data_IF_798645870405
#
_entry.id   IF_798645870405
#
_cell.length_a   1.000
_cell.length_b   1.000
_cell.length_c   1.000
_cell.angle_alpha   90.00
_cell.angle_beta   90.00
_cell.angle_gamma   90.00
#
_symmetry.space_group_name_H-M   'P 1'
#
loop_
_entity.id
_entity.type
_entity.pdbx_description
1 polymer ?
#
# COMPACT_ATOMS: atom_id res chain seq x y z
N UNK A 1 21.82 -26.10 -10.45
CA UNK A 1 20.70 -25.21 -10.85
C UNK A 1 20.44 -25.16 -12.05
N UNK A 2 21.24 -24.90 -13.37
CA UNK A 2 21.10 -25.04 -14.78
C UNK A 2 20.90 -26.47 -15.23
N UNK A 3 21.79 -27.39 -14.89
CA UNK A 3 21.87 -28.75 -14.97
C UNK A 3 20.16 -29.52 -14.49
N UNK A 4 19.23 -28.95 -13.78
CA UNK A 4 18.45 -29.39 -13.27
C UNK A 4 17.21 -29.01 -14.30
N UNK A 5 17.44 -27.60 -14.60
CA UNK A 5 16.26 -27.28 -15.58
C UNK A 5 16.39 -27.90 -17.24
N UNK A 6 18.14 -28.42 -17.58
CA UNK A 6 18.01 -29.08 -18.45
C UNK A 6 17.63 -30.33 -19.07
N UNK A 7 17.72 -31.43 -17.42
CA UNK A 7 16.97 -32.23 -17.65
C UNK A 7 15.72 -32.68 -17.16
N UNK A 8 15.05 -31.57 -16.98
CA UNK A 8 13.29 -31.33 -17.50
C UNK A 8 13.49 -31.44 -18.57
N UNK A 9 12.74 -32.16 -19.56
CA UNK A 9 12.21 -32.01 -21.25
C UNK A 9 11.11 -31.28 -20.59
N UNK A 10 11.25 -29.76 -21.20
CA UNK A 10 10.24 -28.93 -21.94
C UNK A 10 9.35 -28.22 -21.30
N UNK A 11 9.47 -26.80 -21.17
CA UNK A 11 8.83 -25.78 -20.57
C UNK A 11 8.17 -25.93 -19.09
N UNK A 12 7.95 -27.15 -18.33
CA UNK A 12 7.65 -27.52 -17.33
C UNK A 12 8.55 -27.09 -16.11
N UNK A 13 7.55 -26.55 -15.21
CA UNK A 13 7.84 -26.44 -13.81
C UNK A 13 8.38 -27.19 -12.82
N UNK A 14 9.36 -27.24 -12.45
CA UNK A 14 10.55 -28.20 -11.88
C UNK A 14 9.83 -28.16 -10.48
N UNK A 15 9.11 -29.30 -10.42
CA UNK A 15 8.41 -30.07 -9.46
C UNK A 15 9.72 -30.39 -8.54
N UNK A 16 9.22 -30.66 -7.14
CA UNK A 16 9.58 -30.77 -5.98
C UNK A 16 10.65 -32.69 -5.92
N UNK A 17 9.48 -33.42 -6.66
CA UNK A 17 9.85 -34.85 -6.69
C UNK A 17 11.03 -34.85 -7.85
N UNK A 18 10.96 -34.45 -9.03
CA UNK A 18 11.91 -34.13 -9.78
C UNK A 18 13.38 -33.60 -9.18
N UNK A 19 13.30 -32.53 -8.33
CA UNK A 19 14.49 -32.42 -7.35
C UNK A 19 14.85 -33.16 -6.70
N UNK A 20 14.48 -34.03 -6.08
CA UNK A 20 14.57 -34.94 -5.38
C UNK A 20 15.21 -36.32 -5.89
N UNK A 21 14.32 -36.73 -7.08
CA UNK A 21 15.39 -37.56 -7.84
C UNK A 21 16.97 -37.11 -8.44
N UNK A 22 16.76 -35.83 -9.01
CA UNK A 22 18.36 -35.27 -9.46
C UNK A 22 19.14 -35.30 -8.47
N UNK A 23 18.96 -35.18 -6.93
CA UNK A 23 19.54 -34.85 -6.08
C UNK A 23 20.34 -36.41 -5.91
N UNK A 24 19.58 -37.53 -5.37
CA UNK A 24 19.57 -38.66 -5.56
C UNK A 24 20.74 -39.37 -6.45
N UNK A 25 20.15 -38.95 -7.52
CA UNK A 25 20.89 -39.42 -8.78
C UNK A 25 22.69 -38.60 -8.47
N UNK A 26 23.13 -37.41 -8.38
CA UNK A 26 24.01 -36.84 -8.09
C UNK A 26 25.02 -37.02 -7.08
N UNK A 27 23.90 -37.66 -5.76
CA UNK A 27 24.47 -37.56 -4.27
C UNK A 27 23.70 -38.76 -4.09
N UNK A 28 24.11 -40.38 -4.06
CA UNK A 28 23.30 -41.08 -3.94
C UNK A 28 23.23 -42.18 -2.18
N UNK A 29 24.28 -41.55 -1.81
CA UNK A 29 25.00 -41.15 -0.45
C UNK A 29 24.12 -39.77 0.39
N UNK A 30 23.64 -39.43 -0.04
CA UNK A 30 23.06 -38.01 0.68
C UNK A 30 21.79 -38.51 1.66
N UNK A 31 21.17 -38.30 2.47
CA UNK A 31 20.05 -38.19 2.94
C UNK A 31 19.43 -36.93 2.98
N UNK A 32 18.28 -36.97 1.95
CA UNK A 32 17.97 -36.20 1.37
C UNK A 32 16.33 -35.69 2.12
N UNK A 33 16.16 -36.00 3.39
CA UNK A 33 15.81 -35.24 4.53
C UNK A 33 16.86 -34.85 5.21
N UNK A 34 18.15 -34.32 5.39
CA UNK A 34 18.86 -33.54 6.34
C UNK A 34 19.00 -32.86 4.97
N UNK A 35 18.75 -32.79 3.95
CA UNK A 35 19.06 -31.14 2.89
C UNK A 35 18.12 -30.83 2.36
N UNK A 36 16.65 -31.54 2.86
CA UNK A 36 15.63 -30.85 2.09
C UNK A 36 14.63 -30.98 3.48
N UNK A 37 14.21 -31.17 4.37
CA UNK A 37 13.72 -31.46 5.68
C UNK A 37 13.84 -30.03 6.27
N UNK A 38 12.35 -30.03 6.66
CA UNK A 38 12.17 -28.96 8.43
C UNK A 38 13.29 -28.60 8.95
N UNK A 39 13.82 -29.78 9.56
CA UNK A 39 15.26 -29.51 10.52
C UNK A 39 16.47 -29.65 9.95
N UNK A 40 16.87 -29.22 8.36
CA UNK A 40 17.74 -28.82 7.09
C UNK A 40 18.66 -27.62 8.00
N UNK A 41 19.88 -28.14 7.93
CA UNK A 41 20.76 -26.35 7.96
C UNK A 41 20.38 -25.56 6.81
N UNK A 42 19.68 -26.11 5.45
CA UNK A 42 19.42 -25.11 4.48
C UNK A 42 18.34 -24.84 4.84
N UNK A 43 16.87 -25.59 5.39
CA UNK A 43 15.75 -24.73 5.34
C UNK A 43 15.58 -23.07 5.88
N UNK A 44 16.51 -22.27 7.06
CA UNK A 44 16.53 -20.92 7.23
C UNK A 44 16.65 -20.62 5.61
N UNK A 45 17.82 -20.66 4.80
CA UNK A 45 17.74 -20.06 3.73
C UNK A 45 16.67 -20.33 2.90
N UNK A 46 16.11 -21.64 2.84
CA UNK A 46 15.23 -21.53 1.62
C UNK A 46 13.95 -20.86 1.80
N UNK A 47 13.44 -20.55 3.42
CA UNK A 47 12.50 -20.03 3.98
C UNK A 47 12.74 -18.09 4.02
N UNK A 48 13.62 -17.86 3.73
CA UNK A 48 14.61 -16.62 3.48
C UNK A 48 14.42 -16.45 1.84
N UNK A 49 14.67 -17.30 0.92
CA UNK A 49 14.60 -16.76 -0.22
C UNK A 49 12.59 -17.31 -0.68
N UNK A 50 12.13 -17.79 -0.34
CA UNK A 50 10.58 -17.94 -0.59
C UNK A 50 10.15 -16.80 -0.01
N UNK A 51 10.72 -16.49 1.35
CA UNK A 51 9.77 -14.51 1.50
C UNK A 51 10.58 -13.64 0.97
N UNK A 52 11.70 -13.60 0.42
CA UNK A 52 12.29 -13.02 -0.33
C UNK A 52 11.26 -12.74 -1.68
N UNK A 53 10.92 -14.08 -2.27
CA UNK A 53 10.18 -13.97 -3.43
C UNK A 53 8.95 -13.64 -3.37
N UNK A 54 8.12 -13.93 -2.12
CA UNK A 54 7.07 -13.40 -1.58
C UNK A 54 6.68 -12.06 -1.38
N UNK A 55 7.91 -11.39 -1.13
CA UNK A 55 8.07 -9.78 -0.65
C UNK A 55 8.13 -9.20 -1.99
N UNK A 56 8.88 -9.48 -3.15
CA UNK A 56 9.25 -8.66 -4.40
C UNK A 56 8.13 -8.84 -5.19
N UNK A 57 7.37 -9.70 -5.31
CA UNK A 57 5.90 -9.64 -5.89
C UNK A 57 6.03 -9.67 -7.36
N UNK A 58 7.35 -10.92 -7.95
CA UNK A 58 7.44 -10.73 -9.10
C UNK A 58 6.59 -11.65 -10.21
N UNK A 59 5.42 -11.82 -9.64
CA UNK A 59 4.56 -12.60 -10.27
C UNK A 59 5.13 -14.14 -10.33
N UNK A 60 4.70 -14.77 -11.88
CA UNK A 60 5.40 -15.95 -12.38
C UNK A 60 6.72 -16.18 -12.37
N UNK A 61 6.88 -17.81 -11.82
CA UNK A 61 8.02 -17.82 -12.41
C UNK A 61 8.64 -18.71 -13.37
N UNK A 62 9.62 -18.67 -14.54
CA UNK A 62 10.62 -18.07 -14.37
C UNK A 62 10.55 -16.33 -14.64
N UNK A 63 11.29 -15.62 -14.19
CA UNK A 63 11.52 -14.36 -13.98
C UNK A 63 12.84 -13.60 -13.51
N UNK A 64 13.22 -12.62 -15.29
CA UNK A 64 14.57 -12.43 -14.62
C UNK A 64 14.35 -10.76 -14.47
N UNK A 65 15.37 -10.22 -14.20
CA UNK A 65 15.62 -8.39 -13.69
C UNK A 65 16.66 -7.82 -14.86
N UNK A 66 16.26 -7.11 -14.61
CA UNK A 66 17.65 -5.88 -15.05
C UNK A 66 17.17 -4.44 -14.33
N UNK A 67 18.75 -4.55 -13.93
CA UNK A 67 18.74 -3.46 -12.66
C UNK A 67 17.41 -2.76 -12.05
N UNK A 68 16.50 -4.08 -11.49
CA UNK A 68 15.08 -3.95 -11.20
C UNK A 68 14.35 -4.12 -11.93
N UNK A 69 14.22 -4.02 -13.23
CA UNK A 69 13.26 -3.81 -13.99
C UNK A 69 13.41 -5.22 -14.64
N UNK A 70 11.62 -5.99 -14.48
CA UNK A 70 11.34 -7.10 -14.80
C UNK A 70 11.38 -7.13 -16.34
N UNK A 71 11.63 -8.52 -16.95
CA UNK A 71 11.94 -8.61 -18.11
C UNK A 71 9.93 -9.15 -18.66
N UNK A 72 10.18 -8.86 -19.81
CA UNK A 72 8.56 -9.37 -20.62
C UNK A 72 8.49 -10.73 -20.63
N UNK A 73 7.62 -11.67 -20.40
CA UNK A 73 7.66 -12.72 -20.58
C UNK A 73 8.24 -13.32 -22.15
N UNK A 74 7.80 -12.50 -23.31
CA UNK A 74 8.21 -12.66 -24.70
C UNK A 74 9.81 -12.58 -24.59
N UNK A 75 10.06 -11.49 -24.11
CA UNK A 75 11.44 -11.29 -23.84
C UNK A 75 12.60 -12.04 -23.42
N UNK A 76 11.65 -13.20 -22.40
CA UNK A 76 12.37 -14.05 -21.81
C UNK A 76 13.10 -15.51 -22.74
N UNK A 77 12.70 -15.26 -23.95
CA UNK A 77 13.61 -16.68 -24.79
C UNK A 77 14.90 -16.25 -24.79
N UNK A 78 15.71 -17.51 -25.32
CA UNK A 78 17.29 -17.63 -24.72
C UNK A 78 17.98 -16.24 -25.97
N UNK A 79 16.80 -16.34 -26.95
CA UNK A 79 17.57 -15.30 -28.05
C UNK A 79 16.98 -13.83 -28.14
N UNK A 80 15.86 -13.84 -27.67
CA UNK A 80 15.40 -12.54 -27.39
C UNK A 80 15.72 -11.52 -26.37
N UNK A 81 16.22 -12.33 -25.31
CA UNK A 81 16.71 -12.20 -24.39
C UNK A 81 18.25 -11.41 -24.45
N UNK A 82 18.95 -11.76 -24.92
CA UNK A 82 19.92 -11.26 -25.38
C UNK A 82 20.04 -10.32 -26.18
N UNK A 83 19.01 -9.74 -26.94
CA UNK A 83 18.48 -8.71 -27.75
C UNK A 83 18.18 -7.37 -26.33
N UNK A 84 16.81 -8.37 -25.41
CA UNK A 84 16.89 -6.96 -24.36
C UNK A 84 17.72 -6.78 -23.48
N UNK A 85 18.15 -7.52 -23.17
CA UNK A 85 19.39 -6.94 -22.35
C UNK A 85 20.69 -6.30 -23.04
N UNK A 86 20.78 -6.35 -24.26
CA UNK A 86 21.65 -5.55 -24.96
C UNK A 86 21.07 -4.07 -25.28
N UNK A 87 19.82 -4.11 -25.51
CA UNK A 87 18.76 -2.94 -25.40
C UNK A 87 19.13 -1.98 -24.42
N UNK A 88 18.61 -2.55 -23.39
CA UNK A 88 18.57 -2.22 -21.74
C UNK A 88 19.93 -1.36 -21.06
N UNK A 89 20.93 -2.22 -21.55
CA UNK A 89 22.11 -1.67 -21.36
C UNK A 89 22.59 -0.76 -22.02
N UNK A 90 22.37 -0.72 -23.75
CA UNK A 90 22.87 1.01 -24.11
C UNK A 90 22.00 1.94 -23.82
N UNK A 91 20.92 1.45 -22.84
CA UNK A 91 19.84 2.86 -22.67
C UNK A 91 20.32 3.51 -21.66
N UNK A 92 20.51 2.28 -20.33
CA UNK A 92 21.09 2.46 -19.37
C UNK A 92 22.56 3.57 -19.10
N UNK A 93 23.56 2.63 -19.99
CA UNK A 93 24.38 3.55 -20.42
C UNK A 93 24.68 5.09 -20.22
N UNK A 94 23.51 5.49 -21.64
CA UNK A 94 23.32 7.00 -21.94
C UNK A 94 23.26 7.69 -20.71
N UNK A 95 21.87 7.11 -19.83
CA UNK A 95 21.68 7.98 -18.71
C UNK A 95 22.69 8.05 -17.94
N UNK A 96 23.55 6.95 -17.75
CA UNK A 96 25.19 7.09 -16.60
C UNK A 96 25.66 7.79 -17.05
N UNK A 97 26.42 7.73 -18.46
CA UNK A 97 27.17 8.93 -18.89
C UNK A 97 26.41 10.40 -18.78
N UNK A 98 25.29 10.37 -18.92
CA UNK A 98 24.78 12.21 -18.81
C UNK A 98 24.92 12.11 -17.50
N UNK A 99 24.49 11.45 -16.30
CA UNK A 99 24.72 11.46 -14.87
C UNK A 99 26.07 11.82 -14.39
N UNK A 100 26.97 11.17 -15.05
CA UNK A 100 28.50 11.27 -14.70
C UNK A 100 28.96 12.94 -15.45
N UNK A 101 28.27 12.89 -16.61
CA UNK A 101 28.70 14.39 -17.38
C UNK A 101 28.26 15.52 -16.30
N UNK A 102 26.80 15.66 -15.90
CA UNK A 102 26.57 16.42 -15.46
C UNK A 102 26.87 16.66 -13.45
N UNK A 103 28.14 15.56 -13.13
CA UNK A 103 28.58 15.39 -11.85
C UNK A 103 28.01 15.07 -10.98
N UNK A 104 26.62 14.76 -11.08
CA UNK A 104 25.70 13.85 -10.22
C UNK A 104 26.64 12.84 -10.00
N UNK A 105 27.20 11.60 -10.60
CA UNK A 105 27.76 10.59 -10.61
C UNK A 105 29.52 11.16 -9.73
N UNK A 106 29.95 10.86 -8.57
CA UNK A 106 31.41 11.36 -8.68
C UNK A 106 32.25 10.09 -8.16
N UNK A 107 33.17 10.12 -7.99
CA UNK A 107 34.53 8.70 -7.87
C UNK A 107 34.24 8.38 -6.78
N UNK A 108 33.37 9.36 -5.25
CA UNK A 108 33.24 9.09 -4.24
C UNK A 108 31.93 8.01 -3.97
N UNK A 109 31.33 8.56 -5.16
CA UNK A 109 29.72 7.68 -5.18
C UNK A 109 30.07 6.28 -5.62
N UNK A 110 29.23 5.10 -4.96
CA UNK A 110 28.55 3.91 -5.67
C UNK A 110 28.26 3.74 -6.53
N UNK A 111 28.23 3.23 -7.70
CA UNK A 111 27.24 3.17 -8.83
C UNK A 111 26.10 1.86 -8.46
N UNK A 112 26.43 0.90 -7.56
CA UNK A 112 25.29 0.69 -7.43
C UNK A 112 24.03 0.99 -6.33
N UNK A 113 24.81 1.87 -5.40
CA UNK A 113 23.82 2.89 -4.30
C UNK A 113 23.12 3.46 -5.42
N UNK A 114 23.73 4.42 -6.21
CA UNK A 114 23.38 5.24 -6.97
C UNK A 114 22.02 4.87 -8.10
N UNK A 115 22.47 3.73 -8.69
CA UNK A 115 21.78 2.58 -9.38
C UNK A 115 19.95 2.41 -8.23
N UNK A 116 20.58 1.81 -7.00
CA UNK A 116 19.41 1.37 -6.22
C UNK A 116 18.64 2.79 -5.44
N UNK A 117 19.06 3.78 -5.86
CA UNK A 117 18.52 4.95 -5.11
C UNK A 117 17.34 5.56 -6.38
N UNK A 118 17.69 5.07 -7.29
CA UNK A 118 16.63 5.74 -8.59
C UNK A 118 15.23 5.42 -8.22
N UNK A 119 14.32 6.68 -8.76
CA UNK A 119 13.10 6.98 -8.72
C UNK A 119 12.03 5.55 -9.18
N UNK A 120 12.62 4.64 -9.97
CA UNK A 120 12.14 3.15 -10.38
C UNK A 120 12.55 2.02 -9.78
N UNK A 121 13.58 2.48 -8.84
CA UNK A 121 13.91 1.03 -8.20
C UNK A 121 12.86 0.83 -6.50
N UNK A 122 12.26 -0.36 -6.99
CA UNK A 122 11.17 -1.06 -5.73
C UNK A 122 11.87 -1.69 -5.28
N UNK A 123 11.06 -1.86 -3.80
CA UNK A 123 11.58 -2.92 -2.90
C UNK A 123 10.28 -4.31 -3.23
N UNK A 124 9.35 -4.08 -3.39
CA UNK A 124 8.17 -4.99 -4.03
C UNK A 124 6.98 -4.39 -5.47
N UNK A 125 7.22 -5.17 -6.05
CA UNK A 125 6.30 -4.82 -7.29
C UNK A 125 4.87 -5.48 -6.99
N UNK A 126 3.93 -4.76 -7.51
CA UNK A 126 2.23 -4.83 -7.37
C UNK A 126 1.45 -4.86 -8.64
N UNK A 127 1.21 -5.43 -9.22
CA UNK A 127 0.20 -5.32 -10.27
C UNK A 127 -1.10 -4.41 -9.77
N UNK A 128 -1.85 -5.10 -8.97
CA UNK A 128 -2.87 -3.38 -8.86
C UNK A 128 -2.48 -2.17 -8.42
N UNK A 129 -1.04 -1.83 -7.87
CA UNK A 129 -0.89 -0.39 -8.01
C UNK A 129 -0.47 0.14 -9.25
N UNK A 130 0.27 -1.13 -10.15
CA UNK A 130 1.01 -0.69 -11.10
C UNK A 130 0.33 -0.35 -12.44
N UNK A 131 -0.53 -1.65 -12.72
CA UNK A 131 -1.25 -1.62 -13.91
C UNK A 131 -2.93 -1.29 -13.98
N UNK A 132 -3.74 -1.38 -12.35
CA UNK A 132 -5.04 -0.59 -12.38
C UNK A 132 -5.16 0.68 -12.89
N UNK A 133 -5.95 0.65 -14.06
CA UNK A 133 -6.49 1.83 -14.79
C UNK A 133 -7.39 3.20 -13.65
N UNK A 134 -6.40 4.16 -13.73
CA UNK A 134 -6.66 5.20 -12.67
C UNK A 134 -7.96 5.38 -12.71
N UNK A 135 -9.02 5.56 -11.79
CA UNK A 135 -9.96 6.36 -10.91
C UNK A 135 -9.58 7.98 -10.51
N UNK A 136 -9.75 8.42 -10.94
CA UNK A 136 -9.57 9.40 -9.93
C UNK A 136 -10.79 10.68 -8.96
N UNK A 137 -10.76 10.52 -7.71
CA UNK A 137 -11.63 11.31 -7.52
C UNK A 137 -11.86 12.87 -7.92
N UNK A 138 -13.01 13.38 -8.15
CA UNK A 138 -13.45 14.94 -7.82
C UNK A 138 -13.17 15.20 -6.49
N UNK A 139 -12.39 16.04 -6.15
CA UNK A 139 -12.11 16.68 -4.84
C UNK A 139 -12.29 18.31 -4.98
N UNK A 140 -12.88 18.49 -5.85
CA UNK A 140 -13.13 20.02 -5.94
C UNK A 140 -14.60 20.30 -5.06
N UNK A 141 -14.79 21.17 -4.61
CA UNK A 141 -16.00 21.47 -3.66
C UNK A 141 -16.73 22.26 -4.72
N UNK A 142 -17.99 21.89 -4.90
CA UNK A 142 -19.46 22.39 -5.06
C UNK A 142 -19.45 23.17 -3.37
N UNK A 143 -20.35 24.74 -3.80
CA UNK A 143 -20.20 25.14 -2.14
C UNK A 143 -20.91 24.76 -1.11
N UNK A 144 -21.56 23.62 -0.97
CA UNK A 144 -21.78 22.71 -0.07
C UNK A 144 -21.36 22.51 1.42
N UNK A 145 -22.38 22.59 2.28
CA UNK A 145 -22.03 22.80 3.58
C UNK A 145 -22.18 21.46 4.51
N UNK A 146 -22.63 20.62 3.91
CA UNK A 146 -23.29 19.14 4.44
C UNK A 146 -22.20 19.05 5.87
N UNK A 147 -23.04 18.37 6.58
CA UNK A 147 -22.42 17.82 8.05
C UNK A 147 -22.15 16.40 7.41
N UNK A 148 -20.87 15.70 8.40
CA UNK A 148 -21.13 14.14 7.72
C UNK A 148 -21.63 13.66 8.76
N UNK A 149 -22.35 13.50 10.07
CA UNK A 149 -23.30 13.80 10.72
C UNK A 149 -24.77 13.23 9.85
N UNK A 150 -25.05 14.50 9.24
CA UNK A 150 -26.02 14.65 8.42
C UNK A 150 -26.35 13.55 7.16
N UNK A 151 -26.75 12.54 7.26
CA UNK A 151 -26.60 11.28 6.59
C UNK A 151 -27.53 11.46 5.31
N UNK A 152 -28.93 12.34 5.86
CA UNK A 152 -30.13 12.94 5.22
C UNK A 152 -29.86 13.86 4.13
N UNK A 153 -29.05 14.59 4.16
CA UNK A 153 -28.45 16.04 3.08
C UNK A 153 -27.29 15.43 2.07
N UNK A 154 -26.85 14.30 2.98
CA UNK A 154 -25.39 13.70 2.24
C UNK A 154 -25.82 12.44 1.17
N UNK A 155 -27.32 11.91 1.49
CA UNK A 155 -27.69 10.96 0.24
C UNK A 155 -27.87 11.64 -0.80
N UNK A 156 -28.61 12.78 -0.88
CA UNK A 156 -28.93 13.70 -2.17
C UNK A 156 -27.99 14.48 -2.89
N UNK A 157 -26.46 14.34 -2.47
CA UNK A 157 -25.19 15.09 -2.89
C UNK A 157 -25.18 14.17 -4.02
N UNK A 158 -24.22 15.15 -5.31
CA UNK A 158 -23.95 13.59 -6.21
C UNK A 158 -22.16 13.16 -5.67
N UNK A 159 -21.75 12.64 -6.49
CA UNK A 159 -20.75 11.94 -6.35
C UNK A 159 -19.08 12.88 -5.97
N UNK A 160 -19.62 14.15 -6.94
CA UNK A 160 -18.42 14.88 -6.58
C UNK A 160 -18.69 15.89 -5.21
N UNK A 161 -18.75 16.46 -4.83
CA UNK A 161 -19.67 17.21 -3.47
C UNK A 161 -19.87 16.03 -2.29
N UNK A 162 -19.73 14.51 -2.33
CA UNK A 162 -20.03 13.66 -1.73
C UNK A 162 -18.12 13.16 -1.20
N UNK A 163 -17.40 13.55 -2.57
CA UNK A 163 -16.12 13.66 -1.93
C UNK A 163 -15.59 14.61 -1.43
N UNK A 164 -15.85 16.09 -1.65
CA UNK A 164 -15.37 16.94 -0.82
C UNK A 164 -15.76 16.80 0.60
N UNK A 165 -17.14 16.64 0.63
CA UNK A 165 -17.61 16.56 2.26
C UNK A 165 -16.71 15.49 2.86
N UNK A 166 -16.41 14.15 2.25
CA UNK A 166 -15.69 13.30 3.23
C UNK A 166 -13.97 14.13 3.15
N UNK A 167 -13.71 14.67 1.76
CA UNK A 167 -11.84 15.17 2.08
C UNK A 167 -12.26 16.11 3.51
N UNK A 168 -13.00 17.24 3.40
CA UNK A 168 -13.08 18.32 4.70
C UNK A 168 -13.37 17.86 6.05
N UNK A 169 -14.05 16.49 6.08
CA UNK A 169 -14.26 15.69 7.64
C UNK A 169 -12.72 14.90 7.84
N UNK A 170 -12.08 14.35 7.15
CA UNK A 170 -11.35 13.78 6.98
C UNK A 170 -10.03 13.66 8.41
N UNK A 171 -9.89 12.72 9.08
CA UNK A 171 -9.06 13.00 10.24
C UNK A 171 -7.59 11.91 9.46
N UNK A 172 -6.58 13.18 9.82
CA UNK A 172 -5.02 11.75 9.16
C UNK A 172 -4.72 11.40 10.34
N UNK A 173 -3.83 10.63 10.73
CA UNK A 173 -2.75 10.54 11.47
C UNK A 173 -1.10 10.80 10.58
N UNK A 174 -0.71 11.33 11.10
CA UNK A 174 0.95 12.34 10.61
C UNK A 174 2.06 11.84 11.74
N UNK A 175 3.47 11.82 10.85
CA UNK A 175 4.16 11.12 11.97
C UNK A 175 4.30 12.22 12.80
N UNK A 176 4.08 13.88 12.81
CA UNK A 176 3.99 15.01 13.43
C UNK A 176 2.89 15.86 13.41
N UNK A 177 2.29 17.11 14.70
CA UNK A 177 1.11 17.72 14.13
C UNK A 177 1.13 18.48 13.59
N UNK A 178 2.20 19.17 12.76
CA UNK A 178 2.33 20.36 12.22
C UNK A 178 3.53 20.24 10.98
N UNK A 179 3.27 18.99 9.98
CA UNK A 179 4.06 18.54 9.20
C UNK A 179 2.92 18.61 7.67
N UNK A 180 3.97 19.23 6.51
CA UNK A 180 3.08 19.30 5.39
C UNK A 180 3.40 17.94 4.81
N UNK A 181 2.04 16.96 4.60
CA UNK A 181 2.44 15.72 3.99
C UNK A 181 1.75 15.69 3.04
N UNK A 182 2.73 15.58 1.45
CA UNK A 182 2.60 15.65 0.15
C UNK A 182 1.74 14.58 -0.58
N UNK A 183 2.06 13.51 0.30
CA UNK A 183 1.11 12.27 0.00
C UNK A 183 -0.13 11.95 1.09
N UNK A 184 -1.11 11.98 0.52
CA UNK A 184 -2.20 11.63 1.27
C UNK A 184 -2.84 9.92 0.92
N UNK A 185 -2.66 9.18 1.81
CA UNK A 185 -3.39 7.55 1.25
C UNK A 185 -4.56 7.86 2.36
N UNK A 186 -5.77 7.38 1.78
CA UNK A 186 -6.66 6.74 2.43
C UNK A 186 -7.42 5.89 2.53
N UNK A 187 -6.98 4.49 3.22
CA UNK A 187 -7.70 3.24 3.32
C UNK A 187 -8.96 2.95 3.97
N UNK A 188 -9.66 2.30 2.56
CA UNK A 188 -11.02 1.79 3.05
C UNK A 188 -11.06 -0.01 3.28
N UNK A 189 -12.10 0.00 4.67
CA UNK A 189 -12.30 -1.11 4.62
C UNK A 189 -13.19 -1.57 6.20
N UNK A 190 -13.82 -2.70 6.24
CA UNK A 190 -14.13 -3.33 7.30
C UNK A 190 -12.99 -3.12 8.56
N UNK A 191 -12.83 -2.22 9.83
CA UNK A 191 -11.94 -2.50 10.52
C UNK A 191 -12.53 -3.35 11.57
N UNK A 192 -13.71 -3.87 12.03
CA UNK A 192 -13.85 -4.76 12.72
C UNK A 192 -14.19 -6.41 12.11
N UNK A 193 -13.17 -6.81 10.54
CA UNK A 193 -13.08 -7.91 10.47
C UNK A 193 -11.55 -8.00 9.91
N UNK A 194 -10.72 -9.06 10.54
CA UNK A 194 -9.21 -9.47 10.42
C UNK A 194 -8.83 -8.94 9.14
N UNK A 195 -9.47 -8.61 7.91
CA UNK A 195 -8.40 -8.33 6.58
C UNK A 195 -8.41 -6.77 6.80
N UNK A 196 -9.42 -5.98 7.45
CA UNK A 196 -9.28 -5.07 7.71
C UNK A 196 -8.61 -4.09 8.71
N UNK A 197 -8.31 -5.06 9.49
CA UNK A 197 -7.61 -4.66 10.88
C UNK A 197 -6.14 -5.13 10.36
N UNK A 198 -6.42 -6.00 9.38
CA UNK A 198 -4.27 -6.20 8.98
C UNK A 198 -4.07 -5.02 8.27
N UNK A 199 -4.95 -4.22 7.41
CA UNK A 199 -4.49 -3.21 6.18
C UNK A 199 -4.25 -2.12 7.13
N UNK A 200 -5.12 -1.63 8.17
CA UNK A 200 -4.86 -0.40 8.93
C UNK A 200 -3.21 -0.89 9.65
N UNK A 201 -3.12 -2.25 9.95
CA UNK A 201 -1.96 -2.52 10.43
C UNK A 201 -0.69 -2.13 9.71
N UNK A 202 -0.51 -2.70 8.47
CA UNK A 202 0.40 -2.33 7.23
C UNK A 202 0.70 -1.36 7.20
N UNK A 203 -0.55 0.00 7.25
CA UNK A 203 -0.40 0.79 6.69
C UNK A 203 0.03 2.13 7.86
N UNK A 204 -0.29 1.20 8.88
CA UNK A 204 0.47 2.01 10.25
C UNK A 204 1.86 1.87 10.53
N UNK A 205 2.40 0.64 10.37
CA UNK A 205 3.62 0.15 9.81
C UNK A 205 4.48 1.19 9.00
N UNK A 206 3.97 1.39 7.38
CA UNK A 206 4.79 1.92 6.50
C UNK A 206 4.75 3.69 7.59
N UNK A 207 3.90 4.31 7.92
CA UNK A 207 3.65 5.51 8.41
C UNK A 207 4.87 5.36 9.70
N UNK A 208 5.22 4.48 10.10
CA UNK A 208 6.44 4.30 11.03
C UNK A 208 7.93 5.27 10.12
N UNK A 209 8.01 4.67 9.04
CA UNK A 209 9.06 4.97 8.02
C UNK A 209 9.17 6.42 7.13
N UNK A 210 7.60 6.27 6.69
CA UNK A 210 7.55 7.33 5.98
C UNK A 210 7.00 8.87 6.73
N UNK A 211 7.87 9.61 5.95
CA UNK A 211 7.99 11.21 6.60
C UNK A 211 7.06 12.57 5.58
N UNK A 212 6.46 11.74 4.28
CA UNK A 212 5.99 12.52 3.58
C UNK A 212 4.21 12.23 3.13
N UNK A 213 3.87 11.00 3.84
CA UNK A 213 2.89 10.64 4.30
C UNK A 213 1.45 10.61 5.52
N UNK A 214 1.01 11.08 4.74
CA UNK A 214 -0.82 10.96 5.82
C UNK A 214 -1.55 10.06 5.46
N UNK A 215 -2.42 9.40 6.88
CA UNK A 215 -3.42 8.35 6.73
C UNK A 215 -4.52 8.96 7.07
N UNK A 216 -5.80 8.56 6.43
CA UNK A 216 -6.97 8.84 6.68
C UNK A 216 -7.55 7.25 6.67
N UNK A 217 -8.70 7.19 7.09
CA UNK A 217 -9.53 6.12 7.17
C UNK A 217 -10.80 6.18 7.16
N UNK A 218 -11.60 5.43 5.82
CA UNK A 218 -13.08 5.52 5.82
C UNK A 218 -13.19 4.00 6.07
N UNK A 219 -14.47 4.09 6.30
CA UNK A 219 -15.43 2.54 7.20
C UNK A 219 -16.29 2.55 5.91
N UNK A 220 -16.05 0.70 5.95
CA UNK A 220 -16.95 0.29 4.55
C UNK A 220 -17.26 -1.39 5.38
N UNK A 221 -17.83 -0.89 6.26
CA UNK A 221 -18.24 -2.37 7.12
C UNK A 221 -19.22 -2.89 6.50
N UNK A 222 -19.31 -4.77 6.82
CA UNK A 222 -20.10 -5.51 6.31
C UNK A 222 -20.93 -5.77 6.84
N UNK A 223 -21.17 -6.29 7.74
CA UNK A 223 -22.61 -6.07 8.79
C UNK A 223 -23.12 -4.76 8.73
N UNK A 224 -24.45 -4.89 9.21
CA UNK A 224 -25.53 -4.01 9.72
C UNK A 224 -24.96 -3.00 10.62
N UNK A 225 -24.65 -1.79 10.15
CA UNK A 225 -24.31 -0.83 10.77
C UNK A 225 -25.27 -0.39 12.48
N UNK A 226 -25.01 -0.98 13.33
CA UNK A 226 -25.45 -0.75 15.06
C UNK A 226 -24.15 -0.34 16.20
N UNK A 227 -24.37 -0.48 17.08
CA UNK A 227 -23.56 -0.32 18.24
C UNK A 227 -22.71 -1.67 18.46
N UNK A 228 -22.89 -2.89 18.44
CA UNK A 228 -22.07 -3.87 18.28
C UNK A 228 -21.36 -4.52 17.72
N UNK A 229 -21.74 -3.96 15.85
CA UNK A 229 -20.61 -4.62 14.97
C UNK A 229 -19.98 -3.76 14.48
N UNK A 230 -20.17 -2.52 15.03
CA UNK A 230 -18.74 -1.57 14.57
C UNK A 230 -17.78 -0.76 15.43
N UNK A 231 -17.89 -1.76 16.60
CA UNK A 231 -17.01 -1.65 18.00
C UNK A 231 -15.33 -1.29 17.94
N UNK A 232 -14.85 -1.71 16.92
CA UNK A 232 -13.20 -0.92 16.38
C UNK A 232 -13.73 0.11 15.84
N UNK A 233 -14.54 -0.16 14.57
CA UNK A 233 -13.93 1.44 13.73
C UNK A 233 -14.30 2.95 14.76
N UNK A 234 -15.62 2.30 15.88
CA UNK A 234 -16.00 3.79 16.64
C UNK A 234 -15.02 4.06 17.90
N UNK A 235 -14.00 2.86 18.06
CA UNK A 235 -12.49 3.19 18.92
C UNK A 235 -11.50 3.82 18.22
N UNK A 236 -11.14 3.25 16.70
CA UNK A 236 -10.64 4.22 15.65
C UNK A 236 -11.24 5.71 15.73
N UNK A 237 -12.21 6.12 15.40
CA UNK A 237 -13.21 7.40 15.15
C UNK A 237 -12.95 7.81 16.39
N UNK A 238 -13.14 7.33 17.92
CA UNK A 238 -13.09 8.40 19.18
C UNK A 238 -11.73 8.46 19.43
N UNK A 239 -10.47 7.42 18.94
CA UNK A 239 -9.34 7.73 18.80
C UNK A 239 -8.87 9.52 18.26
N UNK A 240 -9.25 8.80 17.09
CA UNK A 240 -9.09 10.59 15.95
C UNK A 240 -9.43 11.94 16.93
N UNK A 241 -10.77 11.56 17.75
CA UNK A 241 -11.35 12.85 17.87
C UNK A 241 -10.64 13.28 19.18
N UNK A 242 -10.15 12.57 19.88
CA UNK A 242 -9.40 13.04 21.50
C UNK A 242 -8.68 12.84 21.64
N UNK A 243 -7.16 12.21 20.79
CA UNK A 243 -6.06 12.30 20.90
C UNK A 243 -4.81 12.86 20.07
N UNK A 244 -3.69 13.27 19.97
CA UNK A 244 -3.17 13.60 19.18
C UNK A 244 -2.03 12.59 18.94
N UNK A 245 -1.04 12.72 17.40
CA UNK A 245 -0.44 11.87 16.56
C UNK A 245 0.00 10.85 17.20
N UNK A 246 1.22 11.66 18.19
CA UNK A 246 1.97 10.47 19.09
C UNK A 246 1.19 9.39 19.50
N UNK A 247 0.23 9.66 20.46
CA UNK A 247 -0.65 8.70 21.11
C UNK A 247 -1.80 7.76 20.30
N UNK A 248 -2.39 8.61 19.50
CA UNK A 248 -3.07 8.42 18.28
C UNK A 248 -2.49 7.43 17.77
N UNK A 249 -1.17 7.26 16.73
CA UNK A 249 -0.66 6.23 16.13
C UNK A 249 -0.29 4.79 16.54
N UNK A 250 -0.08 5.02 18.41
CA UNK A 250 0.12 3.64 19.40
C UNK A 250 -0.99 2.73 19.56
N UNK A 251 -2.09 3.57 19.86
CA UNK A 251 -3.53 3.39 20.48
C UNK A 251 -4.08 2.70 19.23
N UNK A 252 -4.06 3.22 17.53
CA UNK A 252 -4.41 2.74 15.68
C UNK A 252 -3.52 1.38 16.00
N UNK A 253 -2.45 1.16 16.25
CA UNK A 253 -2.11 -0.05 16.15
C UNK A 253 -2.23 -1.25 16.81
N UNK A 254 -2.52 -0.98 18.18
CA UNK A 254 -3.02 -1.56 19.31
C UNK A 254 -4.48 -2.04 18.85
N UNK A 255 -5.50 -1.34 18.89
CA UNK A 255 -6.58 -1.40 17.75
C UNK A 255 -6.92 -2.91 16.76
N UNK A 256 -5.13 -2.66 15.83
CA UNK A 256 -5.44 -3.30 14.70
C UNK A 256 -4.68 -4.67 15.00
N UNK A 257 -4.30 -5.07 16.16
CA UNK A 257 -3.51 -6.57 16.83
C UNK A 257 -5.17 -7.29 17.32
N UNK A 258 -4.72 -8.05 16.61
CA UNK A 258 -6.11 -9.49 16.51
C UNK A 258 -6.12 -10.09 17.47
N UNK A 259 -5.00 -10.25 18.34
CA UNK A 259 -5.38 -10.08 20.35
C UNK A 259 -6.31 -9.62 20.81
N UNK A 260 -5.89 -8.32 20.56
CA UNK A 260 -6.64 -6.55 20.80
C UNK A 260 -8.13 -6.88 20.69
N UNK A 261 -8.74 -7.59 19.58
CA UNK A 261 -9.13 -7.88 18.74
C UNK A 261 -10.52 -8.54 19.57
N UNK A 262 -9.86 -9.66 19.56
CA UNK A 262 -9.93 -10.88 20.18
C UNK A 262 -10.94 -10.65 21.94
N UNK A 263 -9.93 -10.01 22.45
CA UNK A 263 -10.07 -9.50 24.16
C UNK A 263 -11.56 -8.37 23.74
N UNK A 264 -11.46 -7.39 22.91
CA UNK A 264 -12.62 -6.67 22.58
C UNK A 264 -13.80 -7.89 22.46
N UNK A 265 -13.51 -8.08 21.87
CA UNK A 265 -15.17 -9.37 20.92
C UNK A 265 -15.47 -10.06 22.34
N UNK A 266 -14.36 -10.66 22.98
CA UNK A 266 -14.69 -11.13 24.55
C UNK A 266 -15.23 -10.56 25.97
N UNK A 267 -15.60 -9.20 25.69
CA UNK A 267 -16.15 -8.64 26.79
C UNK A 267 -15.40 -7.49 27.09
N UNK A 268 -14.01 -7.46 26.96
CA UNK A 268 -13.43 -6.07 27.58
C UNK A 268 -13.46 -4.69 26.81
N UNK A 269 -13.43 -3.87 27.80
CA UNK A 269 -13.33 -2.24 27.55
C UNK A 269 -12.77 -2.49 26.56
N UNK A 270 -13.08 -1.05 25.45
CA UNK A 270 -11.88 -0.80 24.33
C UNK A 270 -11.06 -0.05 25.24
N UNK A 271 -11.35 0.64 26.14
CA UNK A 271 -10.92 1.93 26.85
C UNK A 271 -9.35 1.58 27.70
N UNK A 272 -9.69 -0.16 28.38
CA UNK A 272 -8.22 -0.80 28.94
C UNK A 272 -7.27 -0.95 27.98
N UNK A 273 -7.32 -0.83 26.79
CA UNK A 273 -6.05 -0.50 26.22
C UNK A 273 -5.56 0.55 25.22
N UNK A 274 -5.94 1.70 26.42
CA UNK A 274 -5.26 3.29 26.44
C UNK A 274 -4.00 2.97 26.78
N UNK A 275 -2.84 3.79 26.64
CA UNK A 275 -1.93 3.99 27.76
C UNK A 275 -2.01 4.92 28.77
N UNK A 276 -1.56 4.65 29.66
CA UNK A 276 -1.29 5.70 31.04
C UNK A 276 -1.76 7.07 30.82
N UNK A 277 -1.11 7.62 29.86
CA UNK A 277 -0.76 8.98 29.45
C UNK A 277 -2.16 9.66 28.52
N UNK A 278 -2.95 8.37 27.82
CA UNK A 278 -4.03 9.35 27.60
C UNK A 278 -4.89 9.51 28.09
N UNK A 279 -6.12 10.27 27.79
CA UNK A 279 -7.28 10.62 28.17
C UNK A 279 -8.25 9.82 28.19
N UNK A 280 -8.35 8.99 29.05
CA UNK A 280 -9.36 7.49 28.99
C UNK A 280 -10.94 8.17 29.08
N UNK A 281 -11.22 9.41 30.16
CA UNK A 281 -12.63 9.87 30.32
C UNK A 281 -12.68 10.89 29.10
N UNK A 282 -12.49 11.61 28.55
CA UNK A 282 -12.39 12.37 27.04
C UNK A 282 -12.90 11.10 26.21
N UNK A 283 -12.18 10.16 25.83
CA UNK A 283 -11.74 8.99 24.91
C UNK A 283 -13.44 8.45 25.34
N UNK A 284 -13.60 7.76 26.36
CA UNK A 284 -14.90 6.67 26.29
C UNK A 284 -16.33 7.60 26.31
N UNK A 285 -15.88 8.62 27.09
CA UNK A 285 -17.10 9.91 26.70
C UNK A 285 -17.43 9.92 25.09
N UNK A 286 -16.66 10.20 24.22
CA UNK A 286 -16.65 10.17 22.59
C UNK A 286 -16.94 9.12 22.12
N UNK A 287 -16.72 7.66 22.70
CA UNK A 287 -16.80 6.50 22.31
C UNK A 287 -18.04 6.11 22.13
N UNK A 288 -18.85 6.80 23.41
CA UNK A 288 -20.52 6.06 24.07
C UNK A 288 -21.03 7.07 23.02
N UNK A 289 -20.60 8.44 22.59
CA UNK A 289 -21.54 9.34 21.85
C UNK A 289 -21.00 9.44 20.29
N UNK A 290 -20.79 8.50 19.94
CA UNK A 290 -20.16 8.50 18.37
C UNK A 290 -21.60 7.72 17.84
N UNK A 291 -22.21 8.47 16.96
CA UNK A 291 -23.43 8.27 15.99
C UNK A 291 -23.06 7.28 14.78
N UNK A 292 -24.43 6.77 14.69
CA UNK A 292 -24.11 5.58 13.47
C UNK A 292 -24.22 6.29 12.13
N UNK A 293 -24.20 7.52 11.62
CA UNK A 293 -24.60 8.33 10.64
C UNK A 293 -23.10 8.53 9.96
N UNK A 294 -21.95 8.44 10.33
CA UNK A 294 -21.30 8.74 9.97
C UNK A 294 -20.15 7.42 9.07
N UNK A 295 -21.12 6.78 9.77
CA UNK A 295 -20.41 5.12 9.15
C UNK A 295 -21.18 4.53 8.20
N UNK A 296 -22.31 4.96 8.06
CA UNK A 296 -23.49 5.31 6.76
C UNK A 296 -23.09 6.00 5.99
N UNK A 297 -22.68 7.42 6.02
CA UNK A 297 -21.58 8.56 5.32
C UNK A 297 -21.10 7.93 4.72
N UNK A 298 -20.09 7.38 4.88
CA UNK A 298 -18.97 6.57 4.94
C UNK A 298 -19.24 5.35 4.03
N UNK A 299 -19.91 4.35 4.54
CA UNK A 299 -20.53 3.70 2.99
C UNK A 299 -21.08 3.91 2.26
N UNK A 300 -22.08 4.57 2.30
CA UNK A 300 -22.59 5.60 1.10
C UNK A 300 -21.58 5.97 -0.35
N UNK A 301 -20.99 6.56 0.39
CA UNK A 301 -19.71 7.54 -0.42
C UNK A 301 -18.97 5.94 -0.85
N UNK A 302 -18.06 5.01 -0.25
CA UNK A 302 -17.94 3.34 -0.92
C UNK A 302 -18.74 3.26 -1.83
N UNK A 303 -20.00 2.98 -2.03
CA UNK A 303 -20.92 3.04 -2.80
C UNK A 303 -21.39 3.56 -3.71
N UNK A 304 -21.83 4.87 -3.83
CA UNK A 304 -22.31 5.58 -4.78
C UNK A 304 -21.20 6.44 -5.81
N UNK A 305 -19.90 6.62 -5.19
CA UNK A 305 -18.16 6.95 -5.32
C UNK A 305 -17.52 6.51 -5.82
N UNK A 306 -16.94 5.62 -5.56
CA UNK A 306 -15.99 4.29 -4.93
C UNK A 306 -16.76 3.37 -6.33
N UNK A 307 -17.78 2.63 -5.89
CA UNK A 307 -18.70 1.32 -6.58
C UNK A 307 -17.94 0.46 -6.03
N UNK A 308 -17.80 0.46 -4.88
CA UNK A 308 -17.56 -0.68 -3.76
C UNK A 308 -18.96 -1.20 -2.86
N UNK A 309 -18.70 -2.74 -2.67
CA UNK A 309 -19.48 -3.19 -1.85
C UNK A 309 -19.12 -3.06 -0.78
N UNK A 310 -20.10 -3.41 0.61
CA UNK A 310 -20.16 -3.31 1.87
C UNK A 310 -18.95 -4.38 1.90
N UNK A 311 -17.99 -4.12 2.98
CA UNK A 311 -16.57 -4.62 3.34
C UNK A 311 -15.57 -4.76 2.40
N UNK A 312 -15.70 -4.64 1.15
CA UNK A 312 -14.77 -4.23 0.15
C UNK A 312 -13.48 -3.45 0.51
N UNK A 313 -12.37 -3.84 0.65
CA UNK A 313 -10.88 -2.99 0.59
C UNK A 313 -11.03 -2.00 -0.37
N UNK A 314 -10.48 -1.19 -0.24
CA UNK A 314 -9.77 0.16 -1.39
C UNK A 314 -8.82 0.81 -0.91
N UNK A 315 -7.83 1.61 -1.43
CA UNK A 315 -6.85 2.90 -1.18
C UNK A 315 -7.28 3.78 -1.80
N UNK A 316 -6.85 4.84 -1.38
CA UNK A 316 -7.13 6.63 -2.49
C UNK A 316 -5.79 7.05 -1.94
N UNK A 317 -4.90 7.20 -2.75
CA UNK A 317 -3.67 8.03 -3.20
C UNK A 317 -3.92 9.26 -4.25
N UNK A 318 -3.96 10.23 -2.70
CA UNK A 318 -4.28 11.88 -4.04
C UNK A 318 -5.11 11.98 -4.64
N UNK A 319 -6.45 11.27 -4.35
CA UNK A 319 -7.60 11.16 -5.37
C UNK A 319 -8.04 9.90 -6.15
N UNK A 320 -6.27 9.57 -6.45
CA UNK A 320 -6.16 8.23 -7.31
C UNK A 320 -7.16 7.01 -6.45
N UNK A 321 -7.97 6.27 -6.91
CA UNK A 321 -8.32 5.17 -6.44
C UNK A 321 -8.01 3.87 -7.16
N UNK A 322 -7.87 2.91 -5.83
CA UNK A 322 -7.37 1.05 -6.34
C UNK A 322 -7.96 0.92 -5.17
N UNK A 323 -9.30 -0.03 -6.36
CA UNK A 323 -9.76 -0.85 -5.51
C UNK A 323 -11.12 -1.68 -6.72
N UNK A 324 -11.50 -2.58 -5.92
CA UNK A 324 -11.90 -3.01 -5.13
C UNK A 324 -10.03 -4.19 -4.63
N UNK A 325 -9.56 -4.16 -3.75
CA UNK A 325 -8.59 -4.78 -3.03
C UNK A 325 -9.12 -6.70 -3.03
N UNK A 326 -8.25 -6.87 -3.99
CA UNK A 326 -8.18 -8.81 -4.01
C UNK A 326 -7.73 -9.08 -3.25
N UNK A 327 -5.77 -8.83 -2.93
CA UNK A 327 -4.69 -9.50 -2.72
C UNK A 327 -4.51 -8.67 -1.23
N UNK A 328 -3.89 -9.54 -0.40
CA UNK A 328 -3.57 -8.42 1.26
C UNK A 328 -2.41 -7.80 0.78
N UNK A 329 -2.42 -6.14 0.81
CA UNK A 329 -1.19 -5.48 0.90
C UNK A 329 -0.38 -5.41 2.09
N UNK A 330 0.79 -5.47 1.89
CA UNK A 330 2.32 -5.60 2.85
C UNK A 330 2.53 -3.82 3.31
N UNK A 331 3.34 -3.60 4.12
CA UNK A 331 4.12 -2.22 3.95
C UNK A 331 4.75 -1.69 2.76
N UNK A 332 5.58 -2.58 1.92
CA UNK A 332 6.07 -2.68 1.15
C UNK A 332 5.12 -2.14 0.04
N UNK A 333 4.35 -2.35 -0.28
CA UNK A 333 2.55 -1.68 -1.34
C UNK A 333 2.62 -0.57 -0.88
N UNK A 334 2.44 0.15 0.60
CA UNK A 334 2.41 1.15 0.84
C UNK A 334 3.86 2.58 0.17
N UNK A 335 4.66 1.80 0.17
CA UNK A 335 5.88 2.24 -0.18
C UNK A 335 6.08 2.13 -1.47
N UNK A 336 5.54 1.12 -2.61
CA UNK A 336 5.02 1.70 -3.81
C UNK A 336 4.22 2.65 -4.06
N UNK A 337 3.49 2.76 -3.40
CA UNK A 337 2.16 3.48 -3.56
C UNK A 337 2.82 5.40 -3.03
N UNK A 338 3.24 5.57 -1.99
CA UNK A 338 4.28 6.90 -2.06
C UNK A 338 4.96 6.88 -2.93
N UNK A 339 6.01 6.33 -3.44
CA UNK A 339 6.89 6.68 -4.36
C UNK A 339 6.44 6.73 -5.57
N UNK A 340 5.32 6.35 -5.94
CA UNK A 340 4.49 6.54 -7.14
C UNK A 340 3.90 7.92 -6.98
N UNK A 341 3.36 7.97 -5.99
CA UNK A 341 2.46 9.34 -5.63
C UNK A 341 3.95 10.56 -5.91
N UNK A 342 4.38 10.18 -4.79
CA UNK A 342 5.43 11.25 -4.97
C UNK A 342 6.56 11.63 -5.87
N UNK A 343 6.37 11.87 -6.56
CA UNK A 343 6.90 12.58 -8.20
C UNK A 343 7.27 13.64 -7.73
N UNK A 344 8.99 14.30 -9.00
CA UNK A 344 9.21 15.54 -8.89
C UNK A 344 8.07 16.54 -9.51
N UNK A 345 6.84 16.30 -9.90
CA UNK A 345 5.73 17.26 -10.08
C UNK A 345 5.30 17.51 -8.50
N UNK A 346 4.71 16.69 -8.30
CA UNK A 346 4.19 16.75 -6.87
C UNK A 346 5.77 17.79 -5.28
N UNK A 347 6.68 17.19 -6.16
CA UNK A 347 7.37 18.15 -5.09
C UNK A 347 7.47 19.14 -5.51
N UNK A 348 7.52 19.71 -6.76
CA UNK A 348 7.11 21.10 -7.11
C UNK A 348 5.97 21.52 -6.44
N UNK A 349 4.83 21.12 -6.61
CA UNK A 349 3.90 21.63 -6.32
C UNK A 349 3.55 21.74 -4.53
N UNK A 350 4.48 20.61 -3.88
CA UNK A 350 4.69 20.91 -2.49
C UNK A 350 5.64 21.81 -2.25
N UNK A 351 6.18 22.32 -2.65
CA UNK A 351 7.26 23.22 -2.58
C UNK A 351 6.73 24.68 -2.89
N UNK A 352 5.86 24.95 -3.89
CA UNK A 352 5.35 26.11 -4.17
C UNK A 352 3.87 26.24 -3.40
N UNK A 353 3.45 25.52 -2.74
CA UNK A 353 2.61 25.83 -1.41
C UNK A 353 3.03 25.88 -0.20
N UNK A 354 4.18 25.38 -0.16
CA UNK A 354 5.20 25.70 1.22
C UNK A 354 5.30 27.31 1.23
N UNK A 355 5.53 27.88 0.29
CA UNK A 355 5.38 29.28 0.26
C UNK A 355 4.35 29.91 0.17
N UNK A 356 3.12 29.85 0.63
CA UNK A 356 1.81 30.16 0.90
C UNK A 356 1.91 30.35 2.23
N UNK A 357 1.64 31.57 2.74
CA UNK A 357 1.01 31.53 4.33
C UNK A 357 -0.33 30.95 4.93
N UNK A 358 0.04 29.32 4.90
CA UNK A 358 -1.44 28.64 5.75
C UNK A 358 -1.10 28.04 6.66
N UNK A 359 -1.82 27.30 7.24
CA UNK A 359 -1.29 25.77 7.68
C UNK A 359 -1.02 24.62 6.96
N UNK A 360 -0.30 24.23 7.32
CA UNK A 360 0.17 22.67 7.38
C UNK A 360 -0.78 21.66 7.41
N UNK A 361 -2.19 21.61 7.50
CA UNK A 361 -3.02 20.77 6.62
C UNK A 361 -3.65 21.54 5.99
N UNK A 362 -4.23 22.68 5.81
CA UNK A 362 -4.49 23.10 4.66
C UNK A 362 -3.77 22.99 3.41
N UNK A 363 -2.82 23.35 3.45
CA UNK A 363 -1.64 22.76 2.66
C UNK A 363 -1.46 21.69 1.95
N UNK A 364 -1.46 20.56 2.90
CA UNK A 364 -1.19 18.90 2.60
C UNK A 364 -2.67 18.47 1.73
N UNK A 365 -3.55 19.11 1.96
CA UNK A 365 -5.21 18.75 1.55
C UNK A 365 -5.40 19.91 0.23
N UNK A 366 -4.30 20.95 0.29
CA UNK A 366 -4.14 21.76 -1.42
C UNK A 366 -3.12 21.09 -2.17
N UNK A 367 -2.29 20.05 -1.56
CA UNK A 367 -2.00 19.31 -2.75
C UNK A 367 -2.28 18.63 -3.31
N UNK A 368 -3.15 17.92 -2.04
CA UNK A 368 -3.92 15.97 -2.70
C UNK A 368 -4.61 16.56 -3.59
N UNK A 369 -5.42 17.86 -3.35
CA UNK A 369 -6.31 18.74 -4.41
C UNK A 369 -5.68 18.78 -5.98
N UNK A 370 -4.83 19.00 -5.85
CA UNK A 370 -4.15 19.94 -6.82
C UNK A 370 -3.65 18.49 -7.92
N UNK A 371 -3.10 17.78 -6.61
CA UNK A 371 -2.17 16.56 -7.64
C UNK A 371 -3.53 15.29 -8.19
N UNK A 372 -4.50 15.85 -7.44
CA UNK A 372 -5.31 14.88 -7.92
C UNK A 372 -6.38 15.54 -9.65
N UNK A 373 -6.10 16.25 -9.69
CA UNK A 373 -6.71 17.30 -10.33
C UNK A 373 -5.93 16.89 -12.00
N UNK A 374 -4.74 17.02 -11.54
CA UNK A 374 -3.68 17.18 -12.26
C UNK A 374 -3.13 16.32 -12.94
N UNK A 375 -3.37 15.11 -12.30
CA UNK A 375 -3.10 13.72 -12.68
C UNK A 375 -3.92 12.74 -13.35
N UNK A 376 -5.39 13.53 -13.20
CA UNK A 376 -6.89 13.05 -13.70
C UNK A 376 -6.76 13.73 -15.06
N UNK A 377 -5.93 15.10 -15.34
CA UNK A 377 -6.19 15.71 -16.93
C UNK A 377 -4.92 15.11 -17.39
N UNK A 378 -3.48 14.38 -17.15
CA UNK A 378 -2.35 14.53 -17.58
C UNK A 378 -2.61 13.13 -19.12
N UNK A 379 -2.43 13.31 -19.77
CA UNK A 379 -2.23 12.26 -21.07
C UNK A 379 -0.75 11.50 -20.96
N UNK A 380 -0.97 10.21 -20.10
CA UNK A 380 0.29 9.33 -19.91
C UNK A 380 0.98 9.15 -21.26
N UNK A 381 1.81 9.37 -21.11
CA UNK A 381 3.18 8.88 -21.31
C UNK A 381 3.14 6.99 -21.66
N UNK A 382 3.40 6.78 -22.32
CA UNK A 382 2.90 5.02 -22.92
C UNK A 382 3.93 4.53 -21.87
N UNK A 383 3.22 4.07 -20.60
CA UNK A 383 4.26 2.92 -19.67
C UNK A 383 4.51 1.67 -20.24
N UNK A 384 5.54 0.86 -20.38
CA UNK A 384 5.91 -0.47 -21.03
C UNK A 384 4.58 -1.52 -20.39
N UNK A 385 3.53 -1.64 -20.75
CA UNK A 385 3.28 -3.06 -20.00
C UNK A 385 3.62 -4.14 -19.37
N UNK A 386 4.20 -4.52 -18.75
CA UNK A 386 5.01 -5.68 -17.69
C UNK A 386 3.69 -6.73 -17.23
N UNK A 387 3.28 -7.62 -18.23
CA UNK A 387 2.47 -8.63 -17.91
C UNK A 387 2.87 -9.18 -16.59
N UNK A 388 2.61 -9.59 -15.66
CA UNK A 388 2.83 -9.90 -14.57
C UNK A 388 1.78 -10.81 -14.21
N UNK A 389 1.44 -11.94 -14.32
CA UNK A 389 0.90 -13.19 -14.31
C UNK A 389 0.49 -13.36 -12.60
N UNK A 390 -0.92 -13.65 -11.89
CA UNK A 390 -0.89 -14.16 -10.88
C UNK A 390 -0.23 -15.71 -10.66
N UNK A 391 0.13 -16.35 -10.12
CA UNK A 391 0.42 -17.93 -9.60
C UNK A 391 -0.88 -17.70 -8.67
N UNK A 392 -1.95 -18.96 -9.40
CA UNK A 392 -3.07 -19.36 -8.45
C UNK A 392 -2.34 -20.71 -7.16
N UNK A 393 -1.74 -20.21 -6.75
CA UNK A 393 -1.23 -21.43 -5.35
C UNK A 393 -2.51 -21.58 -4.27
N UNK A 394 -3.75 -23.01 -4.62
CA UNK A 394 -3.89 -23.93 -4.25
C UNK A 394 -3.10 -24.19 -3.55
N UNK A 395 -2.10 -24.39 -2.14
CA UNK A 395 -1.70 -24.71 -0.92
C UNK A 395 -3.03 -25.95 -0.81
#
# INVERSE_FOLDING_TARGET
>A
MTHMYQEVKGHRILTVDEVKSILQNKCPHADILDILGIHSKYDGRRMEGATFYKMTGLGPLPQALYNGEPFDLKEMNTEELKGAVLEKMVGTFVDLQRDVFMGTIRDETSAIDFLMDKSNVVSRLNSLILQTEPQYLNLLSSSVTADIEDFSTFSFLDSQDKSAVIAKHMHYVTQEDAVISPVTLWIIADFDVPSGRKLLFNALKHMETSFHSRLGIVYNPTSKINEESTVISRGILAAFLTHKNKHLRSFLRRLAEEETAEAIYSGDKVQTFLAVEMDKNAFEKKYNTVGVNIFRTHQLFCQDVLKLRPGEPGIISNGKFLGPLSDELYQEDFHLLEKITFSNSLQNIAGIVESMDMNSKHMSDLVMKIDGLMSSLAVRASRYDVTLLKENLRI
#
